data_IF_990481779789
#
_entry.id   IF_990481779789
#
_cell.length_a   1.000
_cell.length_b   1.000
_cell.length_c   1.000
_cell.angle_alpha   90.00
_cell.angle_beta   90.00
_cell.angle_gamma   90.00
#
_symmetry.space_group_name_H-M   'P 1'
#
loop_
_entity.id
_entity.type
_entity.pdbx_description
1 polymer ?
#
# COMPACT_ATOMS: atom_id res chain seq x y z
N UNK A 1 2.62 14.47 -9.19
CA UNK A 1 2.97 14.66 -8.05
C UNK A 1 4.23 13.67 -7.92
N UNK A 2 5.79 14.13 -7.25
CA UNK A 2 6.74 13.15 -6.83
C UNK A 2 6.02 13.12 -5.32
N UNK A 3 7.09 11.89 -5.22
CA UNK A 3 6.90 11.23 -3.83
C UNK A 3 7.01 12.15 -2.32
N UNK A 4 8.34 13.13 -2.85
CA UNK A 4 8.84 13.97 -1.78
C UNK A 4 7.51 15.28 -1.67
N UNK A 5 7.00 15.65 -2.57
CA UNK A 5 5.84 16.27 -2.97
C UNK A 5 5.09 16.23 -1.59
N UNK A 6 4.58 14.82 -1.91
CA UNK A 6 3.18 14.15 -1.24
C UNK A 6 3.58 14.19 0.20
N UNK A 7 4.27 13.56 0.42
CA UNK A 7 5.13 13.50 1.85
C UNK A 7 5.26 15.16 2.46
N UNK A 8 5.71 15.88 1.48
CA UNK A 8 5.61 17.40 2.34
C UNK A 8 3.98 18.02 2.45
N UNK A 9 3.12 17.44 1.61
CA UNK A 9 1.69 17.95 2.11
C UNK A 9 1.18 17.02 2.94
N UNK A 10 1.13 15.94 2.96
CA UNK A 10 -0.11 15.01 3.91
C UNK A 10 0.64 13.99 4.53
N UNK A 11 2.17 14.31 4.60
CA UNK A 11 3.04 13.21 5.79
C UNK A 11 1.92 11.58 6.26
N UNK A 12 1.83 10.93 4.59
CA UNK A 12 1.64 9.76 4.66
C UNK A 12 0.27 10.14 4.31
N UNK A 13 -0.88 8.87 4.18
CA UNK A 13 -2.05 8.47 4.43
C UNK A 13 -2.81 7.41 5.04
N UNK A 14 -3.50 7.57 5.82
CA UNK A 14 -4.01 6.10 6.90
C UNK A 14 -5.08 5.63 5.77
N UNK A 15 -5.54 4.27 5.68
CA UNK A 15 -6.30 3.65 5.36
C UNK A 15 -6.91 3.87 3.67
N UNK A 16 -5.24 3.70 2.79
CA UNK A 16 -5.32 4.02 1.43
C UNK A 16 -6.19 2.98 1.15
N UNK A 17 -7.01 1.92 1.45
CA UNK A 17 -7.91 1.29 1.02
C UNK A 17 -8.40 0.61 2.07
N UNK A 18 -8.28 1.27 3.13
CA UNK A 18 -8.94 1.02 4.62
C UNK A 18 -8.10 -0.11 5.22
N UNK A 19 -7.48 -0.71 4.32
CA UNK A 19 -6.35 -1.72 5.69
C UNK A 19 -4.93 -0.82 5.33
N UNK A 20 -4.75 -0.63 4.13
CA UNK A 20 -2.98 -0.26 3.89
C UNK A 20 -2.70 0.90 4.39
N UNK A 21 -1.99 1.42 5.07
CA UNK A 21 -1.40 2.94 4.89
C UNK A 21 -0.03 3.42 4.22
N UNK A 22 0.29 5.12 4.17
CA UNK A 22 1.29 5.28 3.16
C UNK A 22 1.68 5.57 4.80
N UNK A 23 3.27 5.48 4.59
CA UNK A 23 3.83 5.79 5.76
C UNK A 23 3.96 7.38 6.56
N UNK A 24 4.01 8.01 6.66
CA UNK A 24 4.82 9.34 7.53
C UNK A 24 5.95 9.43 7.71
N UNK A 25 6.86 10.44 6.99
CA UNK A 25 8.30 10.64 7.32
C UNK A 25 8.68 10.44 8.62
N UNK A 26 7.79 9.89 9.85
CA UNK A 26 8.33 9.70 10.92
C UNK A 26 8.72 7.85 10.86
N UNK A 27 7.82 7.57 10.25
CA UNK A 27 8.37 6.48 9.86
C UNK A 27 9.34 5.44 9.21
N UNK A 28 9.10 6.41 8.41
CA UNK A 28 10.52 6.62 7.09
C UNK A 28 11.57 6.48 7.74
N UNK A 29 11.88 7.63 8.62
CA UNK A 29 12.75 7.45 9.30
C UNK A 29 13.41 6.67 10.19
N UNK A 30 12.71 6.20 10.77
CA UNK A 30 12.78 5.42 12.17
C UNK A 30 13.16 3.92 11.17
N UNK A 31 12.44 3.80 10.09
CA UNK A 31 13.46 2.66 9.66
C UNK A 31 12.57 1.27 10.25
N UNK A 32 11.73 0.94 11.52
CA UNK A 32 10.76 -0.25 11.62
C UNK A 32 10.29 -0.64 10.77
N UNK A 33 9.34 0.53 10.78
CA UNK A 33 7.94 -0.12 9.80
C UNK A 33 8.22 -0.77 8.36
N UNK A 34 9.28 0.03 8.18
CA UNK A 34 9.99 -0.17 6.90
C UNK A 34 10.64 -1.59 6.54
N UNK A 35 11.22 -1.42 7.49
CA UNK A 35 11.69 -3.38 7.79
C UNK A 35 10.92 -4.31 8.04
N UNK A 36 9.98 -3.92 8.89
CA UNK A 36 8.87 -5.28 8.81
C UNK A 36 7.82 -5.25 7.40
N UNK A 37 7.72 -4.56 6.55
CA UNK A 37 7.28 -4.54 5.29
C UNK A 37 8.46 -5.39 4.46
N UNK A 38 9.55 -5.38 4.74
CA UNK A 38 10.66 -5.74 3.97
C UNK A 38 10.05 -7.28 3.70
N UNK A 39 9.99 -7.81 5.37
CA UNK A 39 9.68 -9.03 5.53
C UNK A 39 8.77 -9.66 4.69
N UNK A 40 7.73 -8.69 4.39
CA UNK A 40 6.47 -9.04 3.78
C UNK A 40 6.67 -9.00 2.40
N UNK A 41 7.97 -8.53 2.08
CA UNK A 41 7.71 -8.10 -0.04
C UNK A 41 8.87 -9.31 0.08
N UNK A 42 9.93 -10.16 0.86
CA UNK A 42 10.50 -10.99 0.77
C UNK A 42 10.10 -12.06 0.80
N UNK A 43 8.80 -12.63 1.61
CA UNK A 43 8.12 -13.82 0.91
C UNK A 43 6.92 -13.57 0.20
N UNK A 44 6.62 -12.50 -0.44
CA UNK A 44 5.95 -12.47 -1.61
C UNK A 44 6.83 -13.06 -2.74
N UNK A 45 7.73 -12.31 -2.78
CA UNK A 45 8.81 -12.82 -4.14
C UNK A 45 9.62 -14.21 -3.95
N UNK A 46 9.61 -14.78 -2.84
CA UNK A 46 9.75 -15.92 -2.64
C UNK A 46 8.66 -17.24 -3.34
N UNK A 47 7.60 -16.77 -2.64
CA UNK A 47 5.96 -17.37 -2.76
C UNK A 47 5.74 -17.29 -4.12
N UNK A 48 6.58 -16.15 -5.11
CA UNK A 48 6.16 -16.31 -6.36
C UNK A 48 7.17 -16.69 -6.97
N UNK A 49 8.25 -17.99 -6.48
CA UNK A 49 9.19 -18.17 -7.05
C UNK A 49 9.86 -17.40 -7.71
N UNK A 50 10.64 -15.77 -7.46
CA UNK A 50 11.24 -14.93 -7.32
C UNK A 50 11.23 -14.66 -9.11
N UNK A 51 9.56 -14.46 -9.35
CA UNK A 51 9.32 -14.11 -10.46
C UNK A 51 8.86 -12.66 -10.55
N UNK A 52 9.14 -11.83 -9.42
CA UNK A 52 8.46 -10.17 -9.32
C UNK A 52 10.11 -9.48 -9.55
N UNK A 53 10.85 -10.11 -8.62
CA UNK A 53 12.18 -9.69 -8.72
C UNK A 53 12.35 -8.40 -7.43
N UNK A 54 11.71 -8.85 -6.29
CA UNK A 54 11.70 -7.20 -5.88
C UNK A 54 13.08 -7.30 -4.86
N UNK A 55 13.78 -6.29 -5.19
CA UNK A 55 15.00 -6.00 -4.08
C UNK A 55 14.88 -5.01 -3.89
N UNK A 56 15.90 -4.63 -2.49
CA UNK A 56 16.06 -3.61 -1.69
C UNK A 56 16.77 -2.15 -2.66
N UNK A 57 17.92 -2.35 -3.53
CA UNK A 57 18.46 -1.64 -3.96
C UNK A 57 17.24 -1.00 -5.27
N UNK A 58 16.59 -1.85 -5.58
CA UNK A 58 15.58 -0.89 -6.44
C UNK A 58 14.03 -0.67 -6.06
N UNK A 59 13.61 -1.15 -4.79
CA UNK A 59 12.34 -0.55 -4.32
C UNK A 59 12.59 0.02 -2.91
N UNK A 60 11.85 0.83 -3.00
CA UNK A 60 12.04 1.71 -1.68
C UNK A 60 10.12 1.48 -1.06
N UNK A 61 9.87 0.56 0.22
CA UNK A 61 8.72 0.54 0.87
C UNK A 61 8.01 2.01 1.49
N UNK A 62 7.30 2.39 1.20
CA UNK A 62 6.19 3.38 1.03
C UNK A 62 4.69 3.36 1.92
N UNK A 63 4.39 1.76 2.44
CA UNK A 63 3.69 1.78 2.82
C UNK A 63 3.23 0.51 2.73
N UNK A 64 2.42 0.15 3.95
CA UNK A 64 2.44 -1.68 4.18
C UNK A 64 0.94 -1.08 4.95
N UNK A 65 0.29 -2.44 5.06
CA UNK A 65 -1.17 -2.92 5.74
C UNK A 65 -0.62 -3.76 7.57
N UNK A 66 -0.97 -2.91 8.22
CA UNK A 66 -0.66 -3.70 10.01
C UNK A 66 -0.61 -5.22 9.71
N UNK A 67 -1.71 -5.96 9.47
CA UNK A 67 -2.13 -7.20 9.52
C UNK A 67 -2.22 -8.20 8.49
N UNK A 68 -1.85 -7.64 7.01
CA UNK A 68 -1.98 -7.74 5.84
C UNK A 68 -0.53 -7.92 5.26
N UNK A 69 -0.99 -8.99 3.80
CA UNK A 69 -0.08 -8.89 2.52
C UNK A 69 -0.09 -8.07 1.93
N UNK A 70 -0.26 -6.81 1.98
CA UNK A 70 -0.14 -5.25 1.31
C UNK A 70 0.79 -5.02 1.53
N UNK A 71 2.12 -4.35 0.68
CA UNK A 71 2.90 -3.45 0.82
C UNK A 71 2.70 -2.24 -0.60
N UNK A 72 3.24 -1.30 -0.57
CA UNK A 72 3.06 0.12 -1.63
C UNK A 72 4.76 -0.37 -1.54
N UNK A 73 5.19 -0.06 -2.68
CA UNK A 73 6.55 0.07 -2.93
C UNK A 73 6.85 1.06 -4.05
N UNK A 74 7.80 1.82 -3.96
CA UNK A 74 8.44 3.09 -4.98
C UNK A 74 9.53 2.52 -5.99
N UNK A 75 9.32 2.12 -7.39
CA UNK A 75 10.24 1.70 -7.84
C UNK A 75 10.89 2.75 -8.54
N UNK A 76 12.55 2.81 -8.38
CA UNK A 76 13.03 4.06 -7.93
C UNK A 76 14.28 3.82 -9.76
N UNK A 77 13.65 2.97 -10.23
CA UNK A 77 14.01 3.19 -11.84
C UNK A 77 13.56 4.46 -12.39
N UNK A 78 14.04 5.31 -13.65
CA UNK A 78 13.73 5.99 -14.39
C UNK A 78 12.49 5.94 -15.23
N UNK A 79 11.50 6.27 -15.32
CA UNK A 79 10.67 7.18 -14.42
C UNK A 79 10.13 6.06 -13.71
N UNK A 80 10.21 7.13 -12.35
CA UNK A 80 9.64 6.30 -11.21
C UNK A 80 8.18 5.69 -10.93
N UNK A 81 8.07 4.79 -10.76
CA UNK A 81 6.35 3.84 -10.76
C UNK A 81 6.51 3.24 -9.21
N UNK A 82 4.94 3.29 -9.10
CA UNK A 82 4.59 2.86 -7.90
C UNK A 82 4.09 1.34 -8.52
N UNK A 83 4.47 0.02 -7.04
CA UNK A 83 4.10 -1.33 -7.62
C UNK A 83 3.23 -1.63 -5.98
N UNK A 84 1.77 -2.01 -5.93
CA UNK A 84 0.99 -2.40 -4.83
C UNK A 84 1.11 -3.98 -5.17
N UNK A 85 1.71 -4.36 -3.74
CA UNK A 85 1.32 -6.14 -3.25
C UNK A 85 0.23 -6.34 -2.70
N UNK A 86 -0.29 -7.29 -3.41
CA UNK A 86 -1.76 -7.32 -2.09
C UNK A 86 -2.36 -8.73 -2.42
N UNK A 87 -2.99 -9.17 -1.77
CA UNK A 87 -3.24 -10.28 -1.59
C UNK A 87 -3.74 -10.90 -2.69
N UNK A 88 -4.45 -10.07 -3.57
CA UNK A 88 -4.73 -10.56 -5.09
C UNK A 88 -3.81 -10.63 -6.44
N UNK A 89 -2.88 -10.20 -6.16
CA UNK A 89 -1.84 -9.84 -6.91
C UNK A 89 -0.77 -8.42 -6.77
N UNK A 90 -0.22 -7.98 -8.15
CA UNK A 90 0.65 -7.10 -8.04
C UNK A 90 -0.04 -6.13 -9.21
N UNK A 91 0.08 -5.31 -8.86
CA UNK A 91 -1.00 -4.47 -9.21
C UNK A 91 0.66 -2.47 -9.29
N UNK A 92 0.52 -2.61 -10.81
CA UNK A 92 1.70 -1.27 -11.10
C UNK A 92 0.70 -0.09 -11.78
N UNK A 93 1.43 0.81 -10.90
CA UNK A 93 0.93 1.94 -11.19
C UNK A 93 1.87 3.20 -11.87
N UNK A 94 1.39 3.84 -12.83
CA UNK A 94 2.78 4.12 -13.71
C UNK A 94 3.33 5.90 -12.83
N UNK A 95 2.52 6.18 -11.96
CA UNK A 95 2.38 7.32 -11.04
C UNK A 95 1.98 7.27 -9.94
N UNK A 96 2.24 7.98 -8.92
CA UNK A 96 1.50 8.50 -7.44
C UNK A 96 0.44 9.14 -7.69
N UNK A 97 0.33 9.56 -8.55
CA UNK A 97 -1.19 10.37 -8.31
C UNK A 97 -2.34 9.40 -9.29
N UNK A 98 -1.66 8.35 -9.95
CA UNK A 98 -2.44 7.01 -10.34
C UNK A 98 -2.80 6.87 -9.48
N UNK A 99 -1.73 5.94 -8.09
CA UNK A 99 -2.43 5.01 -7.15
C UNK A 99 -3.21 6.16 -6.50
N UNK A 100 -2.80 7.11 -6.12
CA UNK A 100 -4.07 7.88 -5.38
C UNK A 100 -5.29 7.72 -5.83
N UNK A 101 -5.65 8.55 -7.33
CA UNK A 101 -6.95 8.10 -7.73
C UNK A 101 -7.91 6.87 -7.71
N UNK A 102 -7.16 5.81 -7.79
CA UNK A 102 -7.04 4.23 -7.68
C UNK A 102 -8.03 4.05 -6.09
N UNK A 103 -7.15 4.57 -5.63
CA UNK A 103 -7.07 4.43 -4.12
C UNK A 103 -8.78 5.14 -3.53
N UNK A 104 -8.33 6.46 -3.79
CA UNK A 104 -9.79 7.40 -4.29
C UNK A 104 -11.05 6.75 -4.64
N UNK A 105 -11.09 6.40 -5.43
CA UNK A 105 -12.15 5.69 -6.39
C UNK A 105 -12.70 4.57 -5.37
N UNK A 106 -11.97 3.63 -5.21
CA UNK A 106 -12.27 2.58 -4.26
C UNK A 106 -12.75 2.66 -3.24
N UNK A 107 -12.53 3.95 -2.39
CA UNK A 107 -12.69 4.34 -0.90
C UNK A 107 -14.43 5.04 -1.22
N UNK A 108 -14.50 5.70 -2.52
CA UNK A 108 -15.88 6.50 -2.38
C UNK A 108 -16.74 5.49 -3.58
N UNK A 109 -16.06 4.06 -3.57
CA UNK A 109 -17.42 3.10 -3.74
C UNK A 109 -17.34 2.56 -2.47
N UNK A 110 -16.89 2.13 -2.14
CA UNK A 110 -16.60 1.79 -0.80
C UNK A 110 -17.74 2.51 0.41
N UNK A 111 -17.90 4.06 -0.02
CA UNK A 111 -18.55 4.61 1.20
C UNK A 111 -19.80 4.83 0.52
N UNK A 112 -20.19 4.88 -0.91
CA UNK A 112 -21.14 4.79 -1.37
C UNK A 112 -21.90 3.39 -1.21
N UNK A 113 -21.36 2.15 -1.09
CA UNK A 113 -22.27 0.80 -0.71
C UNK A 113 -22.40 0.96 0.69
N UNK A 114 -21.86 1.04 1.62
CA UNK A 114 -22.10 1.51 2.83
C UNK A 114 -23.29 2.05 3.76
N UNK A 115 -23.03 3.70 2.42
CA UNK A 115 -24.74 4.86 2.48
C UNK A 115 -25.67 3.82 1.83
N UNK A 116 -25.86 2.79 1.16
CA UNK A 116 -26.69 2.14 0.85
C UNK A 116 -27.07 0.60 1.63
N UNK A 117 -26.24 0.05 2.35
CA UNK A 117 -26.55 -0.80 3.31
C UNK A 117 -25.36 -0.33 4.63
N UNK A 118 -25.45 -0.20 5.62
CA UNK A 118 -24.95 -0.14 6.77
C UNK A 118 -23.72 -1.07 7.47
N UNK A 119 -24.83 -2.25 7.16
CA UNK A 119 -24.09 -3.23 7.90
C UNK A 119 -23.10 -4.47 7.04
N UNK A 120 -22.95 -3.59 5.93
CA UNK A 120 -21.69 -4.35 4.70
C UNK A 120 -20.54 -4.28 5.74
N UNK A 121 -19.97 -3.18 6.69
CA UNK A 121 -19.01 -2.57 7.06
C UNK A 121 -18.63 -4.16 8.47
N UNK A 122 -20.47 -4.65 8.89
CA UNK A 122 -19.57 -5.75 10.06
C UNK A 122 -19.83 -6.94 9.49
N UNK A 123 -19.93 -7.39 8.10
CA UNK A 123 -19.48 -8.78 7.52
C UNK A 123 -17.59 -8.81 7.56
N UNK A 124 -17.01 -8.28 7.56
CA UNK A 124 -15.71 -8.43 7.79
C UNK A 124 -14.86 -8.50 9.61
N UNK A 125 -16.05 -8.12 10.69
CA UNK A 125 -15.20 -8.28 11.66
C UNK A 125 -16.10 -9.97 12.40
N UNK A 126 -16.49 -10.66 11.92
CA UNK A 126 -16.81 -12.20 12.36
C UNK A 126 -15.47 -12.66 12.22
N UNK A 127 -14.49 -12.73 13.05
CA UNK A 127 -13.69 -13.10 13.86
C UNK A 127 -14.17 -13.39 15.02
N UNK A 128 -13.94 -15.11 15.79
CA UNK A 128 -14.44 -15.59 16.36
C UNK A 128 -13.48 -14.83 17.65
N UNK A 129 -14.64 -14.33 18.51
CA UNK A 129 -14.33 -14.06 19.79
C UNK A 129 -13.81 -15.41 20.91
#
# INVERSE_FOLDING_TARGET
MSYTEFLAYCDGWIGLDGQTDLFSISQLLNGQATEEAWVIVEAYDEGSGWKVGLSRDRYFVIGAAVSCLSVVLLDLASPPRLRWLTRGGVEDFPALDALIATATEGNLKTLSALRADPWLGNAYDTGPH
#
